data_IF_056930043519
#
_entry.id   IF_056930043519
#
_cell.length_a   1.000
_cell.length_b   1.000
_cell.length_c   1.000
_cell.angle_alpha   90.00
_cell.angle_beta   90.00
_cell.angle_gamma   90.00
#
_symmetry.space_group_name_H-M   'P 1'
#
loop_
_entity.id
_entity.type
_entity.pdbx_description
1 polymer ?
#
# COMPACT_ATOMS: atom_id res chain seq x y z
N UNK A 1 15.91 8.14 1.05
CA UNK A 1 14.94 7.43 0.38
C UNK A 1 13.80 7.46 0.41
N UNK A 2 12.99 7.19 1.71
CA UNK A 2 11.66 7.40 1.61
C UNK A 2 11.29 8.51 1.42
N UNK A 3 11.93 10.16 1.59
CA UNK A 3 11.35 11.27 1.61
C UNK A 3 11.71 11.72 0.38
N UNK A 4 12.32 10.76 -0.84
CA UNK A 4 12.14 11.51 -2.60
C UNK A 4 10.96 10.50 -2.95
N UNK A 5 10.50 9.77 -2.06
CA UNK A 5 9.27 9.06 -2.56
C UNK A 5 7.44 9.74 -2.37
N UNK A 6 7.74 11.11 -1.47
CA UNK A 6 6.90 11.74 -0.87
C UNK A 6 6.55 11.45 0.89
N UNK A 7 7.52 10.70 1.19
CA UNK A 7 7.67 10.36 2.57
C UNK A 7 6.59 9.32 2.97
N UNK A 8 6.87 8.61 4.43
CA UNK A 8 5.51 8.10 5.03
C UNK A 8 5.02 8.88 6.25
N UNK A 9 3.69 9.39 6.09
CA UNK A 9 2.94 9.84 7.13
C UNK A 9 3.32 9.52 8.42
N UNK A 10 3.30 8.06 8.67
CA UNK A 10 3.10 7.67 10.39
C UNK A 10 4.98 7.93 10.83
N UNK A 11 6.09 7.73 9.22
CA UNK A 11 6.96 8.41 10.36
C UNK A 11 7.58 10.08 10.74
N UNK A 12 6.50 10.62 9.92
CA UNK A 12 6.40 12.04 9.48
C UNK A 12 5.90 13.03 10.54
N UNK A 13 4.69 12.48 11.22
CA UNK A 13 3.63 12.53 11.54
C UNK A 13 2.97 14.23 11.06
N UNK A 14 2.99 15.26 12.17
CA UNK A 14 2.75 16.80 11.94
C UNK A 14 3.26 17.51 11.06
N UNK A 15 4.40 17.25 10.46
CA UNK A 15 5.48 17.46 9.48
C UNK A 15 5.31 16.99 8.29
N UNK A 16 4.30 16.45 7.76
CA UNK A 16 3.94 15.71 6.68
C UNK A 16 2.74 16.27 6.36
N UNK A 17 2.83 17.08 4.89
CA UNK A 17 1.91 18.10 4.65
C UNK A 17 1.16 17.36 3.13
N UNK A 18 0.05 16.54 3.57
CA UNK A 18 -1.02 16.08 2.88
C UNK A 18 -1.72 17.01 1.51
N UNK A 19 -1.14 18.02 1.62
CA UNK A 19 -1.93 19.11 0.82
C UNK A 19 -0.87 19.23 -0.34
N UNK A 20 -0.09 18.49 -0.35
CA UNK A 20 1.20 18.24 -1.59
C UNK A 20 1.52 17.11 -2.09
N UNK A 21 0.19 16.05 -1.36
CA UNK A 21 0.33 15.17 -2.01
C UNK A 21 -0.77 14.21 -3.36
N UNK A 22 -0.64 13.86 -3.89
CA UNK A 22 -1.59 13.17 -5.29
C UNK A 22 -0.81 11.87 -5.83
N UNK A 23 -1.99 11.03 -5.85
CA UNK A 23 -1.79 9.60 -6.13
C UNK A 23 -1.11 9.38 -6.77
N UNK A 24 -1.43 10.28 -8.07
CA UNK A 24 -0.29 10.02 -9.49
C UNK A 24 0.65 10.19 -9.79
N UNK A 25 1.11 11.72 -8.67
CA UNK A 25 2.82 12.07 -8.81
C UNK A 25 3.37 10.20 -7.34
N UNK A 26 2.73 10.21 -7.14
CA UNK A 26 3.46 9.13 -6.26
C UNK A 26 3.19 7.97 -7.08
N UNK A 27 2.78 7.41 -8.41
CA UNK A 27 2.69 6.08 -8.78
C UNK A 27 3.52 6.86 -9.67
N UNK A 28 4.01 7.76 -10.08
CA UNK A 28 5.05 8.05 -11.04
C UNK A 28 6.39 8.24 -10.60
N UNK A 29 6.39 8.30 -9.02
CA UNK A 29 7.95 8.46 -8.56
C UNK A 29 8.27 7.23 -8.01
N UNK A 30 7.52 6.03 -7.63
CA UNK A 30 7.76 5.14 -7.34
C UNK A 30 7.86 4.06 -8.61
N UNK A 31 7.14 4.11 -9.69
CA UNK A 31 7.33 3.57 -10.65
C UNK A 31 8.72 3.89 -11.81
N UNK A 32 9.14 5.08 -11.24
CA UNK A 32 10.35 5.82 -11.72
C UNK A 32 11.73 5.08 -10.93
N UNK A 33 11.34 4.80 -9.34
CA UNK A 33 12.43 4.43 -8.86
C UNK A 33 12.49 2.68 -8.80
N UNK A 34 11.90 1.88 -9.82
CA UNK A 34 11.53 0.57 -10.11
C UNK A 34 10.34 0.20 -8.93
N UNK A 35 9.94 0.69 -8.19
CA UNK A 35 8.65 -0.12 -7.75
C UNK A 35 7.73 -0.43 -8.48
N UNK A 36 6.75 -1.50 -7.76
CA UNK A 36 5.33 -1.84 -7.97
C UNK A 36 4.24 -0.24 -7.86
N UNK A 37 3.45 -0.47 -8.13
CA UNK A 37 2.50 0.32 -8.69
C UNK A 37 1.26 -0.02 -8.10
N UNK A 38 1.10 -1.61 -7.67
CA UNK A 38 -0.14 -2.23 -8.06
C UNK A 38 -1.23 -1.68 -6.73
N UNK A 39 -1.09 -1.04 -6.23
CA UNK A 39 -1.73 -0.93 -4.23
C UNK A 39 -2.86 -0.76 -4.64
N UNK A 40 -3.65 0.17 -5.28
CA UNK A 40 -5.05 0.22 -5.22
C UNK A 40 -5.47 -0.28 -6.48
N UNK A 41 -4.58 -0.23 -7.70
CA UNK A 41 -5.17 -1.18 -9.05
C UNK A 41 -3.90 -1.69 -9.94
N UNK A 42 -3.88 -2.16 -9.99
CA UNK A 42 -3.12 -3.04 -10.65
C UNK A 42 -3.59 -2.82 -12.18
N UNK A 43 -2.13 -2.13 -13.17
CA UNK A 43 -2.15 -1.83 -14.52
C UNK A 43 -1.04 -2.03 -14.80
N UNK A 44 -1.33 -2.29 -16.13
CA UNK A 44 0.08 -3.09 -16.99
C UNK A 44 -0.37 -2.97 -18.58
N UNK A 45 0.71 -3.23 -19.35
CA UNK A 45 0.61 -3.20 -21.15
C UNK A 45 0.61 -4.89 -20.88
N UNK A 46 -0.41 -5.47 -21.59
CA UNK A 46 -0.71 -6.68 -21.80
C UNK A 46 -0.76 -7.01 -23.20
N UNK A 47 -0.55 -8.43 -23.36
CA UNK A 47 -1.09 -8.86 -25.10
C UNK A 47 -2.62 -8.95 -24.71
N UNK A 48 -3.23 -8.42 -26.24
CA UNK A 48 -4.69 -8.86 -26.20
C UNK A 48 -5.21 -10.18 -26.58
N UNK A 49 -5.84 -10.70 -25.42
CA UNK A 49 -6.19 -11.93 -25.16
C UNK A 49 -7.57 -12.49 -26.72
N UNK A 50 -7.76 -11.62 -27.65
CA UNK A 50 -8.65 -11.66 -28.62
C UNK A 50 -7.96 -11.15 -29.79
N UNK A 51 -6.57 -10.47 -29.66
CA UNK A 51 -5.48 -10.62 -30.80
C UNK A 51 -4.71 -10.28 -30.26
N UNK A 52 -3.12 -11.33 -30.76
CA UNK A 52 -1.96 -11.36 -30.04
C UNK A 52 -1.37 -10.60 -30.68
N UNK A 53 -1.53 -9.69 -31.43
CA UNK A 53 -0.63 -8.88 -32.64
C UNK A 53 -1.06 -7.25 -31.84
N UNK A 54 -1.92 -7.25 -30.79
CA UNK A 54 -2.21 -6.01 -30.30
C UNK A 54 -1.79 -5.81 -28.95
N UNK A 55 -1.52 -4.80 -28.29
CA UNK A 55 -1.62 -4.51 -26.90
C UNK A 55 -2.64 -3.80 -25.96
N UNK A 56 -2.53 -3.54 -25.10
CA UNK A 56 -4.25 -2.86 -24.29
C UNK A 56 -3.30 -2.89 -22.89
N UNK A 57 -4.14 -1.97 -22.73
CA UNK A 57 -3.90 -1.34 -21.04
C UNK A 57 -5.35 -2.74 -19.90
N UNK A 58 -4.01 -3.09 -19.36
CA UNK A 58 -5.22 -4.32 -18.78
C UNK A 58 -4.81 -3.60 -17.36
N UNK A 59 -6.32 -4.25 -16.42
CA UNK A 59 -6.57 -3.29 -14.84
C UNK A 59 -7.06 -4.34 -14.32
N UNK A 60 -6.43 -4.67 -13.76
CA UNK A 60 -7.30 -5.67 -12.91
C UNK A 60 -7.13 -5.50 -10.71
N UNK A 61 -7.38 -6.16 -9.99
CA UNK A 61 -7.37 -5.64 -8.53
C UNK A 61 -6.41 -5.54 -8.10
N UNK A 62 -5.87 -4.73 -6.73
CA UNK A 62 -4.71 -4.54 -5.84
C UNK A 62 -4.71 -5.37 -5.61
N UNK A 63 -2.78 -5.15 -5.79
CA UNK A 63 -2.06 -6.36 -4.37
C UNK A 63 -2.46 -5.79 -3.26
N UNK A 64 -2.50 -7.05 -2.29
CA UNK A 64 -2.84 -7.10 -1.12
C UNK A 64 -1.41 -7.64 -0.37
N UNK A 65 -0.92 -6.97 1.04
CA UNK A 65 0.36 -7.18 1.80
C UNK A 65 -0.08 -9.05 2.73
N UNK A 66 -1.76 -9.44 2.42
CA UNK A 66 -1.72 -10.85 2.98
C UNK A 66 -3.22 -11.06 2.07
N UNK A 67 -2.88 -12.82 1.87
CA UNK A 67 -4.36 -12.87 1.32
C UNK A 67 -5.70 -12.29 1.03
N UNK A 68 -6.39 -12.15 0.72
CA UNK A 68 -7.76 -11.88 0.74
C UNK A 68 -8.58 -13.26 1.38
N UNK A 69 -8.35 -14.20 1.95
CA UNK A 69 -8.61 -14.87 2.38
C UNK A 69 -8.42 -15.27 4.50
N UNK A 70 -7.01 -14.32 4.30
CA UNK A 70 -6.86 -13.80 6.08
C UNK A 70 -7.23 -12.60 6.13
N UNK A 71 -7.37 -11.32 5.35
CA UNK A 71 -8.14 -10.31 5.32
C UNK A 71 -9.46 -10.37 5.69
N UNK A 72 -10.44 -10.94 5.43
CA UNK A 72 -11.24 -10.89 5.71
C UNK A 72 -11.69 -11.93 6.69
N UNK A 73 -10.86 -12.50 7.51
CA UNK A 73 -11.02 -12.97 8.54
C UNK A 73 -10.87 -11.49 10.20
N UNK A 74 -10.13 -10.80 9.53
CA UNK A 74 -9.87 -9.37 10.21
C UNK A 74 -9.51 -9.71 11.29
N UNK A 75 -8.87 -8.80 12.87
CA UNK A 75 -8.60 -9.08 13.63
C UNK A 75 -8.66 -10.41 14.61
N UNK A 76 -9.48 -11.31 14.04
CA UNK A 76 -9.85 -12.43 14.53
C UNK A 76 -8.91 -13.77 14.50
N UNK A 77 -8.19 -13.71 12.83
CA UNK A 77 -7.43 -14.21 12.30
C UNK A 77 -5.60 -13.88 13.50
N UNK A 78 -4.54 -14.71 13.76
CA UNK A 78 -3.85 -14.47 14.31
C UNK A 78 -2.21 -13.84 13.05
N UNK A 79 -2.61 -14.49 11.96
CA UNK A 79 -1.86 -13.68 10.62
C UNK A 79 -2.36 -12.49 10.40
N UNK A 80 -3.40 -11.90 10.39
CA UNK A 80 -3.73 -10.87 10.79
C UNK A 80 -2.97 -9.87 11.64
N UNK A 81 -3.56 -10.39 13.08
CA UNK A 81 -2.34 -9.72 13.82
C UNK A 81 -0.95 -9.65 13.96
N UNK A 82 -0.35 -10.86 13.39
CA UNK A 82 1.24 -10.18 13.44
C UNK A 82 1.23 -9.78 12.36
N UNK A 83 0.73 -9.21 11.17
CA UNK A 83 0.79 -8.72 10.07
C UNK A 83 0.82 -6.97 10.84
N UNK A 84 -0.26 -6.64 11.03
CA UNK A 84 -0.58 -5.60 12.00
C UNK A 84 0.91 -5.42 13.04
N UNK A 85 1.15 -6.17 13.80
CA UNK A 85 2.29 -5.99 14.77
C UNK A 85 3.60 -5.84 13.87
N UNK A 86 4.14 -6.44 12.44
CA UNK A 86 5.19 -6.12 12.03
C UNK A 86 4.73 -4.84 11.22
N UNK A 87 3.42 -4.34 10.96
CA UNK A 87 3.62 -2.67 10.51
C UNK A 87 4.03 -1.61 11.47
N UNK A 88 3.85 -1.99 12.72
CA UNK A 88 3.91 -1.44 14.04
C UNK A 88 5.29 -1.32 13.94
N UNK A 89 6.04 -2.43 13.90
CA UNK A 89 7.52 -2.69 14.35
C UNK A 89 8.51 -2.01 13.23
N UNK A 90 8.16 -1.88 12.28
CA UNK A 90 8.41 -1.44 11.31
C UNK A 90 8.49 -0.06 11.39
N UNK A 91 7.22 0.46 11.50
CA UNK A 91 7.65 1.82 11.47
C UNK A 91 8.09 2.41 12.75
N UNK A 92 8.12 1.95 13.94
CA UNK A 92 9.08 1.90 14.92
C UNK A 92 10.29 2.01 15.00
N UNK A 93 10.79 0.86 14.27
CA UNK A 93 11.90 0.91 13.77
C UNK A 93 12.83 1.89 12.93
N UNK A 94 12.04 2.63 12.06
CA UNK A 94 12.17 3.13 11.18
C UNK A 94 12.42 4.79 11.80
N UNK A 95 11.86 5.24 12.96
CA UNK A 95 11.85 5.90 14.00
C UNK A 95 10.06 6.46 14.08
N UNK A 96 9.36 5.79 13.65
CA UNK A 96 7.72 6.38 14.12
C UNK A 96 7.70 6.53 15.84
N UNK A 97 7.12 7.22 16.12
CA UNK A 97 6.26 7.21 17.47
C UNK A 97 5.51 5.73 17.46
N UNK A 98 5.77 5.18 18.59
CA UNK A 98 5.24 3.75 18.62
C UNK A 98 3.65 3.94 18.68
N UNK A 99 3.44 4.59 19.35
CA UNK A 99 1.77 5.13 19.93
C UNK A 99 0.34 5.57 18.53
N UNK A 100 1.61 6.82 18.41
CA UNK A 100 1.38 7.02 16.78
C UNK A 100 0.84 6.17 15.74
N UNK A 101 1.92 4.95 15.17
CA UNK A 101 2.31 4.07 14.48
C UNK A 101 0.65 2.82 15.04
N UNK A 102 0.39 2.59 16.36
CA UNK A 102 -0.60 1.95 16.58
C UNK A 102 -1.80 2.27 15.79
N UNK A 103 -1.97 3.55 15.69
CA UNK A 103 -3.64 4.37 15.70
C UNK A 103 -3.41 4.16 14.06
N UNK A 104 -2.39 5.08 12.96
CA UNK A 104 -2.37 5.00 11.74
C UNK A 104 -2.48 3.48 10.89
N UNK A 105 -1.64 2.49 11.19
CA UNK A 105 -1.76 1.21 10.86
C UNK A 105 -2.40 0.87 10.50
N UNK A 106 -3.12 0.61 12.02
CA UNK A 106 -4.73 0.05 12.14
C UNK A 106 -5.41 0.91 10.94
N UNK A 107 -5.74 1.69 11.13
CA UNK A 107 -7.02 2.40 9.95
C UNK A 107 -6.30 2.08 8.59
N UNK A 108 -5.02 2.12 8.33
CA UNK A 108 -4.33 1.83 6.62
C UNK A 108 -4.83 0.18 6.75
N UNK A 109 -4.39 -0.86 7.74
CA UNK A 109 -4.82 -2.03 7.67
C UNK A 109 -6.42 -2.39 7.27
N UNK A 110 -7.02 -1.20 8.42
CA UNK A 110 -8.59 -1.45 8.33
C UNK A 110 -8.93 -1.09 6.30
N UNK A 111 -8.43 -0.22 5.91
CA UNK A 111 -8.95 0.44 4.68
C UNK A 111 -8.34 -0.97 3.49
N UNK A 112 -6.97 -1.83 3.87
CA UNK A 112 -6.72 -2.75 3.51
C UNK A 112 -7.88 -4.20 3.32
N UNK A 113 -8.07 -4.14 4.44
CA UNK A 113 -9.64 -5.22 4.49
C UNK A 113 -10.57 -4.56 3.90
N UNK A 114 -10.76 -3.59 3.52
CA UNK A 114 -12.01 -3.05 3.04
C UNK A 114 -11.57 -2.86 1.30
N UNK A 115 -10.45 -2.93 0.84
CA UNK A 115 -10.15 -3.35 -0.18
C UNK A 115 -9.96 -4.57 -0.68
N UNK A 116 -10.06 -5.57 0.09
CA UNK A 116 -9.93 -7.14 -0.01
C UNK A 116 -11.80 -7.57 -0.28
N UNK A 117 -12.54 -6.77 -0.05
CA UNK A 117 -13.65 -7.21 -0.38
C UNK A 117 -14.51 -6.82 -1.12
#
# INVERSE_FOLDING_TARGET
MIERLGGWPVLLGDTWDDSTFTWDESVYKFRSAGYSVDYFLDFSISVDVKNSTKRIIDLDQASLGLSREYLNRGFSDKLVVAYYEYMVDIATLLGADRARAEVELKDSLMFEMKLAN
#
